data_IF_371855685360
#
_entry.id   IF_371855685360
#
_cell.length_a   1.000
_cell.length_b   1.000
_cell.length_c   1.000
_cell.angle_alpha   90.00
_cell.angle_beta   90.00
_cell.angle_gamma   90.00
#
_symmetry.space_group_name_H-M   'P 1'
#
loop_
_entity.id
_entity.type
_entity.pdbx_description
1 polymer ?
#
# COMPACT_ATOMS: atom_id res chain seq x y z
N UNK A 1 9.82 -4.40 -40.72
CA UNK A 1 10.04 -6.10 -40.11
C UNK A 1 11.69 -5.26 -38.74
N UNK A 2 12.38 -4.65 -39.00
CA UNK A 2 13.01 -3.84 -38.27
C UNK A 2 12.20 -2.75 -37.32
N UNK A 3 11.94 -1.45 -38.34
CA UNK A 3 10.92 -0.37 -37.27
C UNK A 3 9.70 -1.61 -36.23
N UNK A 4 9.23 -2.17 -36.76
CA UNK A 4 7.99 -2.84 -35.65
C UNK A 4 9.09 -3.71 -35.25
N UNK A 5 10.29 -4.23 -34.92
CA UNK A 5 11.15 -4.34 -33.77
C UNK A 5 11.63 -3.80 -32.85
N UNK A 6 12.11 -2.42 -33.42
CA UNK A 6 12.66 -1.56 -32.91
C UNK A 6 11.10 -1.03 -31.78
N UNK A 7 10.00 -0.58 -32.45
CA UNK A 7 8.63 -0.38 -31.91
C UNK A 7 8.95 -0.99 -30.54
N UNK A 8 8.69 -2.33 -30.80
CA UNK A 8 8.29 -3.60 -29.90
C UNK A 8 9.23 -3.55 -28.56
N UNK A 9 10.53 -3.06 -29.17
CA UNK A 9 11.89 -3.48 -28.03
C UNK A 9 11.71 -2.11 -27.19
N UNK A 10 11.35 -0.93 -27.65
CA UNK A 10 11.04 0.33 -27.15
C UNK A 10 9.93 0.39 -26.56
N UNK A 11 8.79 -0.21 -26.82
CA UNK A 11 7.42 -0.33 -25.76
C UNK A 11 8.06 -1.15 -24.31
N UNK A 12 8.43 -2.02 -24.98
CA UNK A 12 8.66 -3.42 -23.84
C UNK A 12 9.80 -2.95 -22.78
N UNK A 13 10.96 -2.27 -23.37
CA UNK A 13 11.63 -1.17 -22.41
C UNK A 13 10.80 0.70 -21.23
N UNK A 14 10.22 0.46 -21.89
CA UNK A 14 8.94 1.90 -21.46
C UNK A 14 8.20 0.98 -20.52
N UNK A 15 7.89 -0.14 -21.02
CA UNK A 15 6.57 -1.50 -20.12
C UNK A 15 7.50 -1.62 -18.81
N UNK A 16 8.43 -2.01 -19.36
CA UNK A 16 10.04 -2.84 -17.91
C UNK A 16 10.41 -1.21 -17.02
N UNK A 17 10.68 -0.43 -17.41
CA UNK A 17 11.69 0.70 -16.89
C UNK A 17 10.86 0.85 -15.20
N UNK A 18 9.56 0.49 -14.70
CA UNK A 18 8.75 1.25 -13.50
C UNK A 18 9.28 -0.26 -12.16
N UNK A 19 9.45 -2.00 -13.33
CA UNK A 19 10.14 -2.87 -12.18
C UNK A 19 11.33 -2.43 -12.07
N UNK A 20 12.29 -2.07 -13.46
CA UNK A 20 13.52 -2.26 -13.29
C UNK A 20 13.95 -0.95 -11.80
N UNK A 21 13.50 0.45 -11.96
CA UNK A 21 13.51 0.60 -11.13
C UNK A 21 13.16 0.46 -9.54
N UNK A 22 11.95 -0.49 -9.41
CA UNK A 22 11.28 -0.90 -8.24
C UNK A 22 12.52 -2.17 -7.44
N UNK A 23 13.29 -3.03 -8.24
CA UNK A 23 13.72 -3.64 -8.11
C UNK A 23 14.62 -3.48 -6.89
N UNK A 24 16.06 -2.27 -6.86
CA UNK A 24 16.90 -2.24 -6.25
C UNK A 24 16.14 -1.47 -4.56
N UNK A 25 15.14 -0.94 -4.95
CA UNK A 25 14.32 -0.27 -3.79
C UNK A 25 13.43 -1.05 -2.71
N UNK A 26 13.40 -2.40 -3.57
CA UNK A 26 12.47 -3.56 -3.24
C UNK A 26 13.61 -4.18 -1.92
N UNK A 27 15.05 -4.28 -2.71
CA UNK A 27 16.07 -4.74 -2.44
C UNK A 27 16.44 -3.87 -1.14
N UNK A 28 16.88 -3.07 -1.30
CA UNK A 28 17.56 -2.15 -0.53
C UNK A 28 16.57 -1.95 1.35
N UNK A 29 14.88 -2.27 1.22
CA UNK A 29 14.38 -1.98 1.86
C UNK A 29 14.49 -3.46 2.86
N UNK A 30 14.17 -4.68 1.67
CA UNK A 30 14.73 -6.14 2.54
C UNK A 30 16.22 -6.31 3.27
N UNK A 31 16.89 -5.28 2.86
CA UNK A 31 18.45 -5.10 3.47
C UNK A 31 18.07 -4.51 4.71
N UNK A 32 17.60 -3.26 5.16
CA UNK A 32 17.15 -1.80 6.07
C UNK A 32 15.84 -3.19 7.24
N UNK A 33 15.39 -3.63 6.53
CA UNK A 33 14.48 -4.72 7.68
C UNK A 33 15.39 -5.53 8.60
N UNK A 34 16.25 -5.70 8.28
CA UNK A 34 17.05 -6.94 9.05
C UNK A 34 16.49 -8.07 8.72
N UNK A 35 17.02 -8.95 7.72
CA UNK A 35 16.12 -10.34 7.80
C UNK A 35 18.06 -11.06 8.01
N UNK A 36 18.18 -10.82 9.23
CA UNK A 36 19.09 -11.74 9.78
C UNK A 36 19.10 -12.70 10.74
N UNK A 37 19.92 -13.86 10.83
CA UNK A 37 19.27 -14.81 11.14
C UNK A 37 19.10 -15.47 12.85
N UNK A 38 19.41 -14.25 13.12
CA UNK A 38 19.57 -14.13 14.50
C UNK A 38 17.75 -13.26 15.13
N UNK A 39 17.17 -13.11 14.23
CA UNK A 39 16.13 -12.35 14.81
C UNK A 39 14.90 -13.38 14.00
N UNK A 40 15.13 -14.50 13.73
CA UNK A 40 14.31 -15.41 13.31
C UNK A 40 13.52 -15.97 14.30
N UNK A 41 14.05 -16.11 15.42
CA UNK A 41 13.32 -16.19 17.02
C UNK A 41 12.02 -15.71 17.28
N UNK A 42 12.47 -14.33 17.47
CA UNK A 42 11.82 -12.83 17.58
C UNK A 42 10.31 -12.83 16.94
N UNK A 43 10.87 -12.97 15.22
CA UNK A 43 10.21 -12.85 13.88
C UNK A 43 8.87 -14.05 14.48
N UNK A 44 9.55 -15.08 14.59
CA UNK A 44 8.73 -16.63 14.91
C UNK A 44 7.62 -16.31 16.06
N UNK A 45 8.21 -15.60 17.33
CA UNK A 45 7.40 -15.31 18.66
C UNK A 45 5.72 -14.16 17.62
N UNK A 46 6.54 -12.73 17.27
CA UNK A 46 5.80 -12.13 16.74
C UNK A 46 4.51 -12.75 15.69
N UNK A 47 4.79 -13.64 14.96
CA UNK A 47 3.99 -14.29 13.91
C UNK A 47 3.14 -15.04 14.76
N UNK A 48 3.27 -15.68 15.52
CA UNK A 48 2.39 -16.59 16.96
C UNK A 48 1.76 -15.97 17.22
N UNK A 49 2.12 -14.69 17.91
CA UNK A 49 1.13 -13.29 18.39
C UNK A 49 -0.12 -12.82 17.32
N UNK A 50 0.93 -12.36 16.06
CA UNK A 50 -0.29 -12.17 15.16
C UNK A 50 -1.42 -13.34 14.69
N UNK A 51 -0.91 -14.58 14.50
CA UNK A 51 -1.59 -15.71 14.37
C UNK A 51 -2.51 -15.73 15.58
N UNK A 52 -2.48 -15.19 16.43
CA UNK A 52 -3.93 -15.99 17.78
C UNK A 52 -4.80 -14.58 17.43
N UNK A 53 -4.93 -14.11 16.25
CA UNK A 53 -5.42 -12.76 15.95
C UNK A 53 -6.04 -11.66 17.57
N UNK A 54 -5.04 -11.60 18.26
CA UNK A 54 -5.10 -10.56 19.77
C UNK A 54 -4.23 -9.45 19.48
N UNK A 55 -4.37 -8.46 19.76
CA UNK A 55 -4.02 -7.13 19.22
C UNK A 55 -2.52 -7.21 19.83
N UNK A 56 -1.61 -6.62 19.34
CA UNK A 56 0.25 -6.90 19.76
C UNK A 56 0.64 -5.89 21.52
N UNK A 57 -0.60 -5.02 21.72
CA UNK A 57 -0.37 -4.56 22.83
C UNK A 57 -0.38 -5.17 24.34
N UNK A 58 -1.46 -6.76 24.30
CA UNK A 58 -1.66 -7.56 25.07
C UNK A 58 -0.13 -8.25 25.02
N UNK A 59 0.80 -8.39 24.25
CA UNK A 59 2.03 -9.25 24.69
C UNK A 59 2.87 -8.32 24.69
N UNK A 60 2.94 -7.20 24.91
CA UNK A 60 4.21 -6.16 24.75
C UNK A 60 4.70 -6.05 25.44
N UNK A 61 4.86 -6.83 26.84
CA UNK A 61 5.58 -6.82 27.89
C UNK A 61 6.76 -7.97 27.54
N UNK A 62 6.02 -9.40 27.07
CA UNK A 62 6.40 -10.53 26.69
C UNK A 62 7.63 -10.30 25.39
N UNK A 63 7.03 -9.59 24.30
CA UNK A 63 7.38 -9.25 23.22
C UNK A 63 8.60 -8.44 23.44
N UNK A 64 8.93 -7.73 24.41
CA UNK A 64 10.04 -6.50 24.78
C UNK A 64 10.74 -7.41 25.58
N UNK A 65 10.43 -8.16 26.43
CA UNK A 65 11.57 -9.09 27.01
C UNK A 65 12.56 -10.60 26.09
N UNK A 66 11.84 -11.20 24.66
CA UNK A 66 12.09 -11.39 23.96
C UNK A 66 13.04 -10.72 22.92
N UNK A 67 12.84 -9.33 22.74
CA UNK A 67 13.84 -8.11 22.42
C UNK A 67 14.57 -8.17 23.16
N UNK A 68 14.88 -8.12 24.56
CA UNK A 68 16.12 -7.79 24.74
C UNK A 68 17.20 -9.03 25.14
N UNK A 69 16.50 -10.50 25.09
CA UNK A 69 17.25 -11.50 24.99
C UNK A 69 18.07 -11.50 23.17
N UNK A 70 17.60 -10.67 22.71
CA UNK A 70 18.59 -10.74 21.47
C UNK A 70 18.78 -9.57 20.75
N UNK A 71 19.29 -8.82 21.93
CA UNK A 71 20.15 -7.58 21.99
C UNK A 71 19.30 -6.31 20.87
N UNK A 72 17.72 -6.44 20.67
CA UNK A 72 17.20 -5.45 19.67
C UNK A 72 16.69 -3.93 20.28
N UNK A 73 17.78 -3.29 19.51
CA UNK A 73 17.24 -2.17 19.24
C UNK A 73 15.84 -1.81 19.31
N UNK A 74 14.78 -0.75 19.90
CA UNK A 74 13.46 -0.40 20.13
C UNK A 74 13.21 -0.22 18.50
N UNK A 75 13.93 0.59 17.89
CA UNK A 75 13.85 0.81 16.40
C UNK A 75 13.34 -0.19 15.04
N UNK A 76 14.87 -1.36 15.55
CA UNK A 76 15.20 -2.36 14.60
C UNK A 76 13.61 -3.47 15.08
N UNK A 77 13.67 -3.51 16.21
CA UNK A 77 12.00 -4.42 16.65
C UNK A 77 10.54 -3.58 15.91
N UNK A 78 10.87 -2.28 16.09
CA UNK A 78 9.37 -1.72 15.06
C UNK A 78 9.75 -1.80 14.17
N UNK A 79 11.00 -1.87 12.80
CA UNK A 79 10.72 -2.58 11.71
C UNK A 79 10.57 -3.96 11.52
N UNK A 80 10.43 -4.53 12.43
CA UNK A 80 10.19 -6.46 12.20
C UNK A 80 8.93 -6.60 12.74
N UNK A 81 8.03 -5.93 13.37
CA UNK A 81 7.17 -5.78 13.63
C UNK A 81 6.06 -5.50 12.68
N UNK A 82 6.40 -4.40 11.88
CA UNK A 82 5.40 -3.11 10.87
C UNK A 82 5.89 -4.18 9.23
N UNK A 83 6.79 -5.05 9.89
CA UNK A 83 7.25 -5.88 8.60
C UNK A 83 6.36 -7.23 8.29
N UNK A 84 6.29 -7.71 9.11
CA UNK A 84 4.96 -8.80 9.71
C UNK A 84 3.70 -8.32 9.83
N UNK A 85 3.49 -6.99 9.86
CA UNK A 85 1.95 -6.43 10.01
C UNK A 85 1.74 -6.23 8.59
N UNK A 86 2.22 -5.25 7.84
CA UNK A 86 2.25 -4.88 6.73
C UNK A 86 3.58 -5.23 5.58
N UNK A 87 3.48 -6.35 5.30
CA UNK A 87 4.59 -6.97 3.92
C UNK A 87 3.98 -6.27 2.99
N UNK A 88 5.60 -5.62 2.75
CA UNK A 88 5.83 -4.38 1.25
C UNK A 88 6.47 -5.63 0.25
N UNK A 89 5.71 -6.01 -0.41
CA UNK A 89 5.76 -6.69 -1.97
C UNK A 89 6.43 -5.98 -2.82
N UNK A 90 7.12 -6.58 -3.80
CA UNK A 90 7.77 -5.46 -5.05
C UNK A 90 6.30 -4.71 -5.57
N UNK A 91 5.18 -5.29 -5.64
CA UNK A 91 4.39 -4.19 -6.20
C UNK A 91 4.06 -3.13 -5.29
N UNK A 92 4.53 -2.63 -4.16
CA UNK A 92 4.37 -1.44 -3.68
C UNK A 92 5.84 -0.58 -3.92
N UNK A 93 6.56 -1.16 -4.30
CA UNK A 93 7.92 -0.42 -5.24
C UNK A 93 7.45 -0.15 -6.50
N UNK A 94 6.77 -1.05 -6.81
CA UNK A 94 6.22 0.08 -8.12
C UNK A 94 6.09 1.37 -8.43
N UNK A 95 5.10 1.78 -7.48
CA UNK A 95 4.73 3.10 -7.11
C UNK A 95 6.36 3.67 -6.84
N UNK A 96 7.52 3.55 -6.52
CA UNK A 96 8.80 4.38 -6.20
C UNK A 96 8.99 5.34 -7.09
N UNK A 97 8.50 5.38 -8.40
CA UNK A 97 9.03 6.11 -9.77
C UNK A 97 7.74 7.38 -10.01
N UNK A 98 6.25 6.95 -9.35
CA UNK A 98 5.50 7.58 -9.00
C UNK A 98 5.16 8.72 -8.20
N UNK A 99 6.21 8.32 -7.53
CA UNK A 99 6.87 9.16 -5.81
C UNK A 99 7.66 9.86 -6.20
N UNK A 100 8.42 9.98 -7.34
CA UNK A 100 9.20 10.84 -7.93
C UNK A 100 8.32 12.16 -8.47
N UNK A 101 7.26 11.38 -9.08
CA UNK A 101 6.62 12.42 -9.88
C UNK A 101 5.68 13.23 -9.33
N UNK A 102 4.91 12.49 -7.97
CA UNK A 102 4.10 13.27 -6.90
C UNK A 102 4.14 14.54 -6.82
N UNK A 103 5.41 15.52 -7.06
CA UNK A 103 5.44 16.89 -6.92
C UNK A 103 4.53 17.79 -8.13
N UNK A 104 5.09 16.75 -9.03
CA UNK A 104 4.43 17.50 -10.62
C UNK A 104 2.98 17.22 -11.09
N UNK A 105 2.51 16.01 -10.13
CA UNK A 105 1.00 15.87 -10.11
C UNK A 105 0.35 15.98 -9.22
N UNK A 106 1.14 16.61 -8.36
CA UNK A 106 0.40 17.48 -6.78
C UNK A 106 -0.05 18.62 -7.35
N UNK A 107 0.93 19.11 -8.47
CA UNK A 107 0.95 20.77 -8.75
C UNK A 107 -0.63 20.71 -9.90
N UNK A 108 -0.32 19.62 -10.62
CA UNK A 108 -1.37 19.49 -11.59
C UNK A 108 -2.76 19.34 -10.75
N UNK A 109 -2.83 18.19 -10.13
CA UNK A 109 -3.74 18.42 -9.15
C UNK A 109 -4.36 18.89 -7.98
N UNK A 110 -3.68 20.43 -7.52
CA UNK A 110 -3.93 21.05 -6.59
C UNK A 110 -4.73 22.53 -7.74
N UNK A 111 -3.84 22.79 -9.17
CA UNK A 111 -4.88 23.31 -10.37
C UNK A 111 -6.32 22.95 -10.36
N UNK A 112 -6.08 21.65 -10.37
CA UNK A 112 -7.78 21.33 -10.42
C UNK A 112 -8.82 21.39 -9.33
N UNK A 113 -7.93 20.89 -8.28
CA UNK A 113 -8.62 21.09 -7.31
C UNK A 113 -9.02 22.12 -6.66
N UNK A 114 -7.74 23.38 -6.71
CA UNK A 114 -8.48 24.79 -6.42
C UNK A 114 -10.07 25.17 -6.41
N UNK A 115 -10.34 25.32 -7.79
CA UNK A 115 -11.74 25.55 -8.33
C UNK A 115 -12.71 24.40 -8.14
N UNK A 116 -12.56 23.31 -7.53
CA UNK A 116 -13.38 22.40 -7.23
C UNK A 116 -13.51 22.45 -5.54
N UNK A 117 -12.77 22.93 -4.86
CA UNK A 117 -12.39 23.34 -3.48
C UNK A 117 -13.93 23.61 -2.93
N UNK A 118 -14.47 25.06 -3.19
CA UNK A 118 -15.72 25.20 -3.04
C UNK A 118 -17.08 24.38 -3.12
N UNK A 119 -16.78 23.36 -3.68
CA UNK A 119 -17.81 22.40 -4.06
C UNK A 119 -17.41 21.25 -3.36
N UNK A 120 -16.46 21.04 -2.81
CA UNK A 120 -15.64 19.81 -1.90
C UNK A 120 -16.17 20.26 -0.34
N UNK A 121 -15.88 21.53 -0.10
CA UNK A 121 -16.39 22.28 1.00
C UNK A 121 -17.98 22.01 1.03
N UNK A 122 -18.89 22.23 0.41
CA UNK A 122 -20.43 22.15 0.11
C UNK A 122 -20.69 20.85 0.52
N UNK A 123 -20.02 19.68 0.25
CA UNK A 123 -20.24 18.38 0.38
C UNK A 123 -19.91 18.20 1.80
N UNK A 124 -18.56 19.10 2.59
CA UNK A 124 -18.45 18.62 3.60
C UNK A 124 -18.95 19.30 4.62
N UNK A 125 -19.61 20.57 4.12
CA UNK A 125 -20.59 21.06 5.07
C UNK A 125 -21.99 20.16 5.29
N UNK A 126 -22.69 19.77 3.85
CA UNK A 126 -23.85 18.80 4.00
C UNK A 126 -23.18 17.23 5.01
N UNK A 127 -22.39 17.39 4.37
CA UNK A 127 -22.40 15.66 5.22
C UNK A 127 -21.68 15.38 6.89
N UNK A 128 -20.89 16.36 7.03
CA UNK A 128 -20.59 16.06 8.22
C UNK A 128 -21.13 17.29 9.01
N UNK A 129 -21.19 18.85 8.67
CA UNK A 129 -21.35 19.98 9.38
C UNK A 129 -22.67 19.41 9.51
N UNK A 130 -23.77 19.77 8.80
CA UNK A 130 -25.27 18.86 8.85
C UNK A 130 -25.04 17.73 9.61
N UNK A 131 -24.58 17.03 10.11
CA UNK A 131 -24.32 15.11 10.50
C UNK A 131 -25.59 14.58 9.94
N UNK A 132 -25.58 14.77 8.07
CA UNK A 132 -25.94 14.21 7.49
C UNK A 132 -25.68 12.48 7.33
N UNK A 133 -24.58 12.26 7.61
CA UNK A 133 -23.86 11.22 7.60
C UNK A 133 -23.98 10.10 9.06
N UNK A 134 -23.69 10.94 9.85
CA UNK A 134 -24.48 10.51 11.46
C UNK A 134 -25.72 10.06 11.36
N UNK A 135 -27.03 10.54 10.64
CA UNK A 135 -28.51 10.14 10.85
C UNK A 135 -28.70 9.08 9.57
N UNK A 136 -27.66 9.18 8.34
CA UNK A 136 -27.84 7.97 7.88
C UNK A 136 -27.44 6.74 8.39
N UNK A 137 -26.09 6.84 8.75
CA UNK A 137 -25.67 5.85 9.65
C UNK A 137 -26.71 4.93 10.89
N UNK A 138 -27.18 6.13 11.63
CA UNK A 138 -28.13 5.80 12.51
C UNK A 138 -29.28 4.85 11.78
N UNK A 139 -29.86 5.66 10.95
CA UNK A 139 -30.76 4.61 10.08
C UNK A 139 -30.54 3.01 9.15
N UNK A 140 -29.10 3.10 9.18
CA UNK A 140 -28.77 1.94 8.34
C UNK A 140 -28.76 0.93 9.42
N UNK A 141 -27.99 1.52 10.55
CA UNK A 141 -27.78 0.80 11.89
C UNK A 141 -29.10 0.56 12.65
N UNK A 142 -29.94 0.58 12.40
CA UNK A 142 -31.40 0.96 13.63
C UNK A 142 -32.31 -0.12 12.43
N UNK A 143 -32.22 -0.34 11.16
CA UNK A 143 -33.06 -1.46 10.01
C UNK A 143 -31.94 -2.46 10.12
N UNK A 144 -30.64 -2.33 10.63
CA UNK A 144 -29.78 -3.99 10.12
C UNK A 144 -29.11 -4.67 11.43
N UNK A 145 -29.67 -3.28 12.60
CA UNK A 145 -29.17 -4.47 13.91
C UNK A 145 -28.04 -4.33 13.84
N UNK A 146 -27.07 -3.48 13.40
CA UNK A 146 -25.47 -3.91 13.59
C UNK A 146 -25.30 -3.01 14.80
N UNK A 147 -24.60 -4.18 15.56
CA UNK A 147 -24.27 -3.93 17.28
C UNK A 147 -22.48 -3.45 16.63
N UNK A 148 -22.02 -2.36 16.56
CA UNK A 148 -20.80 -1.99 16.49
C UNK A 148 -20.09 -2.38 17.30
N UNK A 149 -19.24 -3.64 17.18
CA UNK A 149 -18.15 -4.52 17.42
C UNK A 149 -17.13 -3.33 17.39
N UNK A 150 -16.30 -2.36 18.22
CA UNK A 150 -14.90 -2.51 18.00
C UNK A 150 -14.12 -3.30 18.28
N UNK A 151 -13.79 -3.60 16.84
CA UNK A 151 -12.00 -4.86 17.14
C UNK A 151 -11.26 -4.09 17.24
N UNK A 152 -10.35 -4.33 18.44
CA UNK A 152 -9.18 -4.02 18.50
C UNK A 152 -8.51 -4.04 17.06
N UNK A 153 -7.66 -2.92 16.34
CA UNK A 153 -6.26 -3.45 15.10
C UNK A 153 -5.23 -4.66 15.89
N UNK A 154 -5.04 -5.47 15.32
CA UNK A 154 -3.56 -6.31 15.43
C UNK A 154 -2.84 -5.57 15.87
N UNK A 155 -2.11 -4.31 15.02
CA UNK A 155 -1.34 -3.56 15.22
C UNK A 155 -1.50 -2.78 16.10
N UNK A 156 -2.19 -2.60 17.02
CA UNK A 156 -2.74 -1.75 18.46
C UNK A 156 -1.76 -2.45 19.41
N UNK A 157 -0.82 -1.30 19.70
CA UNK A 157 0.70 -1.88 20.66
C UNK A 157 1.81 -1.51 20.03
N UNK A 158 1.99 -1.47 18.45
CA UNK A 158 3.02 -1.81 17.26
C UNK A 158 3.48 -0.03 17.34
N UNK A 159 4.68 -0.30 17.21
CA UNK A 159 5.84 0.97 17.95
C UNK A 159 5.42 2.13 16.47
N UNK A 160 6.06 3.20 16.59
CA UNK A 160 5.66 4.00 15.38
C UNK A 160 6.04 4.05 14.02
N UNK A 161 7.23 3.45 13.59
CA UNK A 161 7.19 2.72 11.85
C UNK A 161 5.84 1.72 10.89
N UNK A 162 4.98 1.32 12.32
CA UNK A 162 3.75 0.40 11.66
C UNK A 162 2.77 1.86 11.02
N UNK A 163 2.56 3.14 11.52
CA UNK A 163 1.86 4.23 11.20
C UNK A 163 2.15 4.67 9.79
N UNK A 164 3.76 4.92 8.90
CA UNK A 164 4.34 5.13 7.69
C UNK A 164 4.22 3.77 6.94
N UNK A 165 4.08 2.79 7.74
CA UNK A 165 4.12 0.93 6.49
C UNK A 165 2.45 0.98 6.08
N UNK A 166 2.03 1.45 7.69
CA UNK A 166 0.06 0.83 7.17
C UNK A 166 -0.05 1.79 5.83
N UNK A 167 0.61 3.49 5.82
CA UNK A 167 -0.03 4.44 4.82
C UNK A 167 1.19 3.75 3.60
N UNK A 168 1.79 3.50 3.31
CA UNK A 168 2.22 3.08 2.01
C UNK A 168 1.60 1.52 1.77
N UNK A 169 1.26 0.69 2.61
CA UNK A 169 0.57 -0.78 2.41
C UNK A 169 -1.04 -0.31 1.96
N UNK A 170 -1.67 0.99 2.53
CA UNK A 170 -2.65 0.70 1.91
C UNK A 170 -3.12 1.75 0.77
N UNK A 171 -2.21 2.10 0.38
CA UNK A 171 -1.70 2.77 -1.73
C UNK A 171 -2.71 1.89 -2.51
N UNK A 172 -3.57 2.14 -3.82
CA UNK A 172 -4.91 1.93 -4.04
C UNK A 172 -4.19 1.41 -5.54
N UNK A 173 -3.77 -0.22 -4.88
CA UNK A 173 -3.25 -1.16 -6.48
C UNK A 173 -4.34 -0.56 -7.36
N UNK A 174 -5.55 -0.20 -7.55
CA UNK A 174 -6.25 -0.36 -8.23
C UNK A 174 -5.75 0.85 -9.28
N UNK A 175 -5.31 1.91 -8.64
CA UNK A 175 -4.83 3.03 -9.77
C UNK A 175 -3.62 2.57 -10.68
N UNK A 176 -2.86 1.76 -9.84
CA UNK A 176 -1.86 1.03 -10.68
C UNK A 176 -2.09 0.11 -11.70
N UNK A 177 -2.99 -0.51 -11.74
CA UNK A 177 -3.47 -1.68 -12.63
C UNK A 177 -4.18 -0.53 -13.85
N UNK A 178 -4.52 0.53 -13.30
CA UNK A 178 -5.65 0.97 -14.48
C UNK A 178 -4.45 2.04 -15.26
N UNK A 179 -3.04 2.79 -14.64
CA UNK A 179 -2.35 3.20 -15.26
C UNK A 179 -1.18 2.23 -16.42
N UNK A 180 -0.83 1.18 -15.32
CA UNK A 180 -0.10 0.21 -16.14
C UNK A 180 -0.77 -0.49 -17.85
N UNK A 181 -2.39 -0.59 -17.00
CA UNK A 181 -3.43 -1.36 -18.37
C UNK A 181 -3.16 -0.07 -19.76
N UNK A 182 -3.26 0.50 -19.30
CA UNK A 182 -3.31 2.20 -20.07
C UNK A 182 -2.20 2.38 -21.04
N UNK A 183 -0.81 2.29 -19.85
CA UNK A 183 0.58 1.77 -20.63
C UNK A 183 0.64 0.82 -21.72
N UNK A 184 0.19 -0.42 -21.28
CA UNK A 184 0.15 -1.34 -22.27
C UNK A 184 -0.85 -0.94 -23.42
N UNK A 185 -1.97 -0.75 -23.21
CA UNK A 185 -2.45 -0.22 -24.48
C UNK A 185 -2.05 1.13 -25.50
N UNK A 186 -1.46 2.07 -24.54
CA UNK A 186 -0.76 3.35 -25.54
C UNK A 186 0.22 2.93 -26.42
N UNK A 187 1.45 1.87 -25.76
CA UNK A 187 2.54 1.77 -26.47
C UNK A 187 2.82 0.21 -26.55
N UNK A 188 1.98 -0.19 -26.41
CA UNK A 188 2.34 -1.80 -27.40
C UNK A 188 1.67 -1.52 -28.90
N UNK A 189 2.88 -1.30 -29.54
CA UNK A 189 2.52 -1.59 -31.29
C UNK A 189 1.49 -2.76 -31.89
N UNK A 190 0.61 -3.16 -31.08
CA UNK A 190 -0.48 -3.95 -31.46
C UNK A 190 -1.88 -3.23 -31.44
N UNK A 191 -2.78 -3.79 -32.38
CA UNK A 191 -3.93 -3.37 -32.47
C UNK A 191 -4.72 -3.70 -31.24
N UNK A 192 -5.27 -2.70 -30.66
CA UNK A 192 -5.82 -2.95 -29.85
C UNK A 192 -6.96 -4.40 -29.39
N UNK A 193 -7.47 -4.88 -30.41
CA UNK A 193 -8.07 -6.25 -30.48
C UNK A 193 -7.22 -7.07 -29.99
N UNK A 194 -5.92 -7.36 -30.59
CA UNK A 194 -4.54 -8.44 -30.66
C UNK A 194 -4.26 -8.20 -28.67
N UNK A 195 -4.41 -7.15 -28.83
CA UNK A 195 -3.73 -6.92 -27.21
C UNK A 195 -5.18 -7.43 -25.90
N UNK A 196 -5.99 -7.10 -26.42
CA UNK A 196 -7.76 -7.74 -25.98
C UNK A 196 -7.40 -9.45 -25.45
N UNK A 197 -7.30 -10.02 -27.36
CA UNK A 197 -6.97 -11.06 -27.20
C UNK A 197 -6.42 -11.73 -26.67
N UNK A 198 -5.03 -11.31 -26.30
CA UNK A 198 -4.37 -11.73 -25.61
C UNK A 198 -3.91 -11.43 -24.24
N UNK A 199 -4.64 -10.88 -23.30
CA UNK A 199 -5.04 -10.26 -22.38
C UNK A 199 -6.31 -11.16 -21.91
N UNK A 200 -7.45 -11.51 -22.60
CA UNK A 200 -8.36 -12.32 -22.35
C UNK A 200 -7.95 -14.24 -22.06
N UNK A 201 -6.69 -14.57 -23.01
CA UNK A 201 -5.71 -15.65 -22.86
C UNK A 201 -5.34 -16.22 -21.56
N UNK A 202 -4.09 -15.00 -20.86
CA UNK A 202 -4.00 -14.98 -19.43
C UNK A 202 -4.86 -14.41 -18.57
N UNK A 203 -6.16 -14.25 -18.79
CA UNK A 203 -6.96 -13.94 -17.37
C UNK A 203 -7.80 -14.73 -17.72
#
# INVERSE_FOLDING_TARGET
VVESLEALLTSLLILLSPLFLALPVSFAWRWWVGIEPEQEHYREKVRRVLDSGIPLSRFRSELDAEARKVHLISDRQARIESDLLHPLRLQHFLLFPSLILWPLVGLFAALITLPMMPVLRLIEWVLIDKHVLSLVARIIQRYTRWEVIGIPRLGDGAKELDKVLASIYRMPITVFLGLFTYLIISYLPMSSFNVLLVSAAVY
#
